data_IF_159325614303
#
_entry.id   IF_159325614303
#
_cell.length_a   1.000
_cell.length_b   1.000
_cell.length_c   1.000
_cell.angle_alpha   90.00
_cell.angle_beta   90.00
_cell.angle_gamma   90.00
#
_symmetry.space_group_name_H-M   'P 1'
#
loop_
_entity.id
_entity.type
_entity.pdbx_description
1 polymer ?
#
# COMPACT_ATOMS: atom_id res chain seq x y z
N UNK A 1 -46.08 -30.95 51.49
CA UNK A 1 -46.87 -29.61 50.67
C UNK A 1 -45.77 -29.32 49.97
N UNK A 2 -46.21 -29.09 48.44
CA UNK A 2 -47.24 -28.53 47.47
C UNK A 2 -46.46 -27.55 46.75
N UNK A 3 -45.93 -27.52 45.44
CA UNK A 3 -46.23 -27.71 44.13
C UNK A 3 -46.89 -26.10 43.82
N UNK A 4 -46.21 -25.66 42.58
CA UNK A 4 -47.03 -24.80 41.49
C UNK A 4 -45.86 -23.14 41.99
N UNK A 5 -45.71 -22.55 41.37
CA UNK A 5 -45.76 -22.17 39.80
C UNK A 5 -44.63 -21.24 39.00
N UNK A 6 -44.61 -21.34 37.60
CA UNK A 6 -43.94 -20.64 36.97
C UNK A 6 -44.86 -19.08 36.54
N UNK A 7 -43.69 -18.26 36.15
CA UNK A 7 -44.16 -17.61 34.79
C UNK A 7 -42.78 -17.26 34.11
N UNK A 8 -43.51 -16.91 32.60
CA UNK A 8 -42.45 -16.92 31.15
C UNK A 8 -42.07 -15.51 31.45
N UNK A 9 -40.86 -15.51 29.93
CA UNK A 9 -40.48 -14.35 29.17
C UNK A 9 -40.32 -13.25 29.51
N UNK A 10 -38.70 -12.93 28.83
CA UNK A 10 -38.46 -12.21 27.93
C UNK A 10 -36.84 -12.19 27.31
N UNK A 11 -37.05 -12.70 26.00
CA UNK A 11 -36.11 -12.75 25.20
C UNK A 11 -34.73 -10.82 25.23
N UNK A 12 -34.46 -11.53 25.95
CA UNK A 12 -33.11 -9.75 26.12
C UNK A 12 -32.70 -9.67 24.35
N UNK A 13 -32.98 -8.58 23.77
CA UNK A 13 -32.54 -8.67 22.73
C UNK A 13 -31.06 -8.81 22.31
N UNK A 14 -30.42 -9.37 21.67
CA UNK A 14 -29.05 -8.84 21.05
C UNK A 14 -28.70 -7.52 20.82
N UNK A 15 -28.01 -6.76 21.53
CA UNK A 15 -26.97 -5.56 21.47
C UNK A 15 -26.38 -5.88 20.26
N UNK A 16 -26.52 -5.29 19.12
CA UNK A 16 -25.81 -4.95 18.38
C UNK A 16 -24.20 -4.37 18.20
N UNK A 17 -23.22 -4.65 18.37
CA UNK A 17 -21.88 -3.75 18.67
C UNK A 17 -22.25 -2.45 18.12
N UNK A 18 -22.45 -1.36 18.26
CA UNK A 18 -22.56 0.13 18.06
C UNK A 18 -21.06 0.36 17.44
N UNK A 19 -21.17 0.00 15.89
CA UNK A 19 -20.17 0.16 15.78
C UNK A 19 -19.57 1.78 15.59
N UNK A 20 -18.76 2.47 16.10
CA UNK A 20 -18.51 3.97 16.34
C UNK A 20 -18.32 4.63 15.29
N UNK A 21 -19.06 5.42 14.36
CA UNK A 21 -18.76 5.79 12.72
C UNK A 21 -17.14 6.65 13.02
N UNK A 22 -16.49 6.11 12.70
CA UNK A 22 -15.04 6.67 12.92
C UNK A 22 -14.63 8.11 12.20
N UNK A 23 -14.22 9.14 12.21
CA UNK A 23 -14.06 10.52 11.68
C UNK A 23 -13.25 10.09 10.98
N UNK A 24 -13.50 10.58 9.48
CA UNK A 24 -12.92 10.74 8.15
C UNK A 24 -11.31 11.55 8.96
N UNK A 25 -10.39 10.95 8.48
CA UNK A 25 -8.86 11.54 8.35
C UNK A 25 -8.70 12.28 7.45
N UNK A 26 -8.23 13.47 7.99
CA UNK A 26 -7.78 14.72 7.40
C UNK A 26 -6.32 14.67 6.96
N UNK A 27 -5.66 14.82 5.91
CA UNK A 27 -4.13 15.39 6.32
C UNK A 27 -3.97 16.66 6.41
N UNK A 28 -3.10 17.42 7.14
CA UNK A 28 -2.35 18.43 7.07
C UNK A 28 -0.80 18.69 7.71
N UNK A 29 -0.12 19.38 6.63
CA UNK A 29 1.46 19.14 6.90
C UNK A 29 1.17 19.89 8.34
N UNK A 30 2.51 19.49 9.05
CA UNK A 30 2.94 20.47 10.15
C UNK A 30 3.66 21.69 9.84
N UNK A 31 2.99 22.35 10.48
CA UNK A 31 3.47 24.30 10.41
C UNK A 31 5.26 23.56 10.50
N UNK A 32 5.84 24.57 10.49
CA UNK A 32 7.78 25.12 11.24
C UNK A 32 7.41 25.88 12.49
N UNK A 33 7.70 25.16 13.42
CA UNK A 33 7.63 25.97 14.49
C UNK A 33 8.64 27.46 14.56
N UNK A 34 7.94 28.09 15.17
CA UNK A 34 8.81 29.84 14.96
C UNK A 34 9.74 30.24 16.29
N UNK A 35 10.33 31.03 16.27
CA UNK A 35 11.17 31.87 17.15
C UNK A 35 10.27 31.50 18.69
N UNK A 36 9.13 32.45 18.48
CA UNK A 36 7.88 32.32 19.50
C UNK A 36 7.99 30.82 20.58
N UNK A 37 8.48 29.81 19.79
CA UNK A 37 7.98 28.85 20.50
C UNK A 37 9.42 28.17 21.12
N UNK A 38 10.51 28.97 20.76
CA UNK A 38 11.75 28.71 21.13
C UNK A 38 11.72 29.19 22.43
N UNK A 39 11.28 30.54 23.04
CA UNK A 39 11.13 31.35 23.76
C UNK A 39 9.81 30.88 24.70
N UNK A 40 8.63 30.14 24.24
CA UNK A 40 8.03 29.58 25.24
C UNK A 40 8.10 28.46 25.65
N UNK A 41 9.34 28.15 26.04
CA UNK A 41 9.69 27.03 26.59
C UNK A 41 9.00 25.46 26.99
N UNK A 42 9.80 24.53 27.41
CA UNK A 42 8.58 23.29 27.91
C UNK A 42 8.38 22.73 26.48
N UNK A 43 7.33 21.84 25.89
CA UNK A 43 6.77 21.37 24.83
C UNK A 43 6.81 22.17 23.42
N UNK A 44 6.96 23.60 23.71
CA UNK A 44 7.22 24.13 22.06
C UNK A 44 8.72 24.22 21.72
N UNK A 45 9.41 24.73 23.18
CA UNK A 45 10.97 24.48 22.69
C UNK A 45 11.46 23.45 22.63
N UNK A 46 11.10 22.21 23.03
CA UNK A 46 11.18 20.79 22.28
C UNK A 46 11.15 20.68 20.87
N UNK A 47 9.51 20.90 20.56
CA UNK A 47 9.19 21.21 18.96
C UNK A 47 10.30 21.73 18.13
N UNK A 48 10.78 22.98 18.63
CA UNK A 48 11.57 24.38 17.75
C UNK A 48 13.07 23.26 18.09
N UNK A 49 13.67 22.76 18.67
CA UNK A 49 14.91 21.97 18.90
C UNK A 49 15.22 21.15 17.90
N UNK A 50 13.76 20.25 18.43
CA UNK A 50 13.67 18.83 17.26
C UNK A 50 13.90 19.20 15.36
N UNK A 51 12.67 20.45 15.51
CA UNK A 51 12.50 20.29 14.24
C UNK A 51 13.84 21.67 13.53
N UNK A 52 14.48 22.30 14.17
CA UNK A 52 15.50 22.93 13.67
C UNK A 52 17.12 22.00 13.83
N UNK A 53 17.64 21.55 14.72
CA UNK A 53 18.62 21.05 14.92
C UNK A 53 18.62 19.76 14.44
N UNK A 54 17.97 18.66 15.16
CA UNK A 54 17.82 17.02 15.09
C UNK A 54 17.40 16.60 14.17
N UNK A 55 16.05 16.74 13.67
CA UNK A 55 15.39 16.39 12.13
C UNK A 55 16.76 17.13 10.85
N UNK A 56 17.65 18.19 10.63
CA UNK A 56 18.32 18.85 10.20
C UNK A 56 19.23 17.77 9.93
N UNK A 57 20.14 17.09 10.99
CA UNK A 57 21.06 15.98 10.84
C UNK A 57 20.47 14.92 10.14
N UNK A 58 19.25 14.11 10.46
CA UNK A 58 18.66 13.17 10.23
C UNK A 58 18.33 13.42 8.79
N UNK A 59 17.93 14.99 8.37
CA UNK A 59 17.68 15.35 7.01
C UNK A 59 18.96 15.38 6.03
N UNK A 60 20.09 15.70 6.65
CA UNK A 60 21.16 15.87 5.75
C UNK A 60 21.68 14.27 5.72
N UNK A 61 21.49 13.20 6.62
CA UNK A 61 22.59 11.95 6.58
C UNK A 61 21.14 11.66 5.12
N UNK A 62 20.12 11.46 5.35
CA UNK A 62 19.12 10.68 4.63
C UNK A 62 19.18 11.62 3.15
N UNK A 63 19.84 12.77 2.87
CA UNK A 63 20.12 13.10 1.88
C UNK A 63 21.11 13.07 1.04
N UNK A 64 22.58 12.78 1.94
CA UNK A 64 23.57 11.88 1.58
C UNK A 64 23.54 10.35 1.56
N UNK A 65 22.88 9.57 2.16
CA UNK A 65 22.52 8.30 1.70
C UNK A 65 22.02 8.13 0.06
N UNK A 66 20.39 8.85 -0.05
CA UNK A 66 20.07 8.46 -1.12
C UNK A 66 21.16 9.24 -2.36
N UNK A 67 21.75 9.85 -2.24
CA UNK A 67 22.67 10.61 -2.98
C UNK A 67 24.13 9.74 -3.16
N UNK A 68 24.55 9.50 -2.19
CA UNK A 68 25.39 8.15 -2.21
C UNK A 68 24.45 6.82 -2.65
N UNK A 69 23.64 5.87 -2.65
CA UNK A 69 22.63 5.11 -3.36
C UNK A 69 22.78 5.67 -4.91
N UNK A 70 22.96 6.66 -4.97
CA UNK A 70 22.91 7.30 -6.91
C UNK A 70 23.93 6.77 -7.59
N UNK A 71 24.83 6.66 -6.66
CA UNK A 71 26.45 6.36 -7.19
C UNK A 71 26.66 5.08 -7.92
N UNK A 72 25.87 4.31 -7.12
CA UNK A 72 25.85 2.90 -7.40
C UNK A 72 25.05 2.34 -8.80
N UNK A 73 25.00 1.38 -9.06
CA UNK A 73 25.04 0.76 -9.76
C UNK A 73 23.48 0.18 -9.48
N UNK A 74 21.94 -0.77 -10.62
CA UNK A 74 21.61 -1.05 -10.13
C UNK A 74 21.47 -1.88 -9.35
N UNK A 75 22.03 -2.69 -9.56
CA UNK A 75 21.85 -4.55 -9.31
C UNK A 75 22.89 -3.95 -8.06
N UNK A 76 24.23 -3.14 -7.86
CA UNK A 76 25.14 -3.18 -6.50
C UNK A 76 23.97 -2.10 -5.61
N UNK A 77 23.30 -1.13 -5.43
CA UNK A 77 22.53 -0.38 -4.78
C UNK A 77 21.76 -1.62 -4.29
N UNK A 78 20.73 -2.94 -5.43
CA UNK A 78 19.96 -3.22 -4.89
C UNK A 78 20.22 -4.52 -3.69
N UNK A 79 21.74 -4.96 -4.03
CA UNK A 79 22.11 -6.00 -3.73
C UNK A 79 22.70 -5.29 -2.10
N UNK A 80 23.13 -4.37 -2.22
CA UNK A 80 23.19 -3.54 -0.77
C UNK A 80 22.51 -3.39 0.36
N UNK A 81 20.81 -3.26 -0.33
CA UNK A 81 19.56 -2.89 0.17
C UNK A 81 19.35 -4.21 0.82
N UNK A 82 19.64 -5.54 -0.35
CA UNK A 82 19.13 -7.10 0.45
C UNK A 82 19.91 -6.97 1.77
N UNK A 83 21.20 -7.13 1.48
CA UNK A 83 22.49 -7.13 3.23
C UNK A 83 22.15 -6.32 4.02
N UNK A 84 21.22 -4.76 3.71
CA UNK A 84 20.97 -4.16 4.67
C UNK A 84 20.19 -4.39 5.30
N UNK A 85 18.56 -5.16 4.66
CA UNK A 85 17.41 -5.91 5.37
C UNK A 85 18.05 -7.18 5.98
N UNK A 86 18.13 -7.85 5.83
CA UNK A 86 18.87 -9.44 6.34
C UNK A 86 19.72 -8.86 7.83
N UNK A 87 20.54 -7.57 7.97
CA UNK A 87 21.02 -7.47 9.00
C UNK A 87 20.00 -6.56 9.94
N UNK A 88 19.82 -5.45 9.15
CA UNK A 88 19.08 -4.19 10.17
C UNK A 88 17.60 -5.28 10.90
N UNK A 89 16.22 -5.46 10.04
CA UNK A 89 15.50 -6.12 10.24
C UNK A 89 15.66 -6.70 11.62
N UNK A 90 16.03 -8.00 11.41
CA UNK A 90 16.14 -8.83 12.91
C UNK A 90 16.41 -8.22 14.07
N UNK A 91 17.84 -6.96 13.72
CA UNK A 91 17.85 -6.36 14.83
C UNK A 91 17.22 -5.44 15.41
N UNK A 92 17.09 -4.71 14.82
CA UNK A 92 16.20 -3.44 14.75
C UNK A 92 15.00 -3.25 15.37
N UNK A 93 14.24 -4.20 14.65
CA UNK A 93 12.97 -4.22 14.44
C UNK A 93 12.11 -5.56 15.18
N UNK A 94 12.19 -5.76 16.24
CA UNK A 94 12.16 -6.66 16.43
C UNK A 94 10.40 -7.08 16.41
N UNK A 95 9.64 -6.00 16.91
CA UNK A 95 8.07 -6.06 16.73
C UNK A 95 7.65 -6.18 15.28
N UNK A 96 8.13 -6.08 14.29
CA UNK A 96 7.97 -6.07 13.31
C UNK A 96 8.19 -7.21 12.61
N UNK A 97 9.34 -7.66 13.31
CA UNK A 97 9.72 -9.35 13.24
C UNK A 97 8.94 -10.19 13.88
N UNK A 98 8.11 -10.28 14.74
CA UNK A 98 6.91 -10.84 15.25
C UNK A 98 6.00 -11.18 14.44
N UNK A 99 5.77 -9.76 14.26
CA UNK A 99 4.26 -10.02 13.11
C UNK A 99 4.30 -10.73 11.94
N UNK A 100 5.76 -10.15 11.39
CA UNK A 100 6.13 -10.90 10.23
C UNK A 100 5.92 -12.51 10.35
N UNK A 101 6.49 -13.39 11.08
CA UNK A 101 6.64 -14.88 11.66
C UNK A 101 5.00 -15.28 12.17
N UNK A 102 4.41 -14.51 12.72
CA UNK A 102 3.02 -15.07 13.10
C UNK A 102 2.05 -14.59 11.95
N UNK A 103 2.27 -13.69 10.96
CA UNK A 103 1.55 -13.81 9.74
C UNK A 103 1.96 -15.02 8.93
N UNK A 104 3.14 -15.14 8.82
CA UNK A 104 3.60 -16.42 7.70
C UNK A 104 3.08 -17.69 8.46
N UNK A 105 3.46 -17.85 9.48
CA UNK A 105 2.55 -19.05 10.40
C UNK A 105 1.07 -19.14 10.19
N UNK A 106 0.10 -18.17 10.01
CA UNK A 106 -1.12 -18.15 9.71
C UNK A 106 -1.60 -18.09 8.61
N UNK A 107 -0.95 -17.65 7.66
CA UNK A 107 -1.21 -17.56 6.65
C UNK A 107 -0.42 -19.32 5.60
N UNK A 108 0.58 -19.54 5.93
CA UNK A 108 1.49 -20.97 5.58
C UNK A 108 1.25 -22.08 6.19
N UNK A 109 -0.02 -22.60 6.71
CA UNK A 109 0.33 -23.37 8.05
C UNK A 109 1.07 -24.81 7.22
N UNK A 110 0.80 -25.09 6.12
CA UNK A 110 1.22 -25.97 5.49
C UNK A 110 3.16 -26.12 5.57
N UNK A 111 3.66 -25.14 5.30
CA UNK A 111 4.88 -25.01 5.85
C UNK A 111 5.58 -25.47 6.75
N UNK A 112 6.88 -26.09 7.13
CA UNK A 112 7.03 -26.21 8.15
C UNK A 112 7.94 -24.80 8.52
N UNK A 113 8.41 -25.10 9.74
CA UNK A 113 9.36 -23.66 10.07
C UNK A 113 10.64 -23.18 9.50
N UNK A 114 11.57 -24.19 8.85
CA UNK A 114 12.61 -23.79 8.29
C UNK A 114 11.79 -23.45 6.98
N UNK A 115 10.87 -23.74 6.68
CA UNK A 115 10.67 -22.81 5.32
C UNK A 115 9.78 -21.10 5.70
N UNK A 116 9.09 -21.53 6.75
CA UNK A 116 8.37 -20.35 7.35
C UNK A 116 9.91 -19.13 7.45
N UNK A 117 10.81 -19.52 7.75
CA UNK A 117 12.15 -18.37 8.09
C UNK A 117 12.73 -18.08 7.17
N UNK A 118 13.02 -19.24 6.45
CA UNK A 118 13.40 -18.75 4.69
C UNK A 118 12.39 -17.70 4.13
N UNK A 119 10.83 -18.04 3.97
CA UNK A 119 10.20 -16.77 3.53
C UNK A 119 10.57 -15.31 4.35
N UNK A 120 10.15 -15.42 5.43
CA UNK A 120 11.10 -14.07 6.18
C UNK A 120 12.18 -13.55 6.14
N UNK A 121 13.13 -14.27 6.06
CA UNK A 121 14.24 -13.55 5.43
C UNK A 121 14.03 -13.17 3.45
N UNK A 122 13.92 -14.14 2.77
CA UNK A 122 13.48 -13.12 1.70
C UNK A 122 12.70 -12.18 1.79
N UNK A 123 11.78 -12.32 2.52
CA UNK A 123 11.02 -11.02 3.02
C UNK A 123 11.95 -9.91 3.45
N UNK A 124 13.02 -9.79 4.55
CA UNK A 124 13.86 -8.97 5.06
C UNK A 124 14.70 -8.81 3.85
N UNK A 125 15.35 -9.15 3.04
CA UNK A 125 15.59 -8.67 1.53
C UNK A 125 14.97 -7.95 0.70
N UNK A 126 13.96 -8.18 0.28
CA UNK A 126 12.74 -7.61 -0.45
C UNK A 126 12.39 -6.10 0.50
N UNK A 127 12.61 -5.70 1.64
CA UNK A 127 11.98 -4.78 2.15
C UNK A 127 13.75 -3.59 2.23
N UNK A 128 15.05 -4.55 2.89
CA UNK A 128 15.64 -3.51 2.20
C UNK A 128 15.86 -3.10 0.99
N UNK A 129 15.89 -4.05 0.36
CA UNK A 129 15.82 -3.13 -1.41
C UNK A 129 15.23 -2.87 -1.78
N UNK A 130 13.65 -2.60 -1.37
CA UNK A 130 13.16 -1.11 -1.76
C UNK A 130 13.31 0.03 -1.36
N UNK A 131 13.98 0.00 0.17
CA UNK A 131 14.59 1.19 1.00
C UNK A 131 15.39 1.79 0.21
N UNK A 132 16.38 1.00 -0.45
CA UNK A 132 17.87 1.32 -0.77
C UNK A 132 17.16 2.28 -2.85
N UNK A 133 16.56 1.31 -3.32
CA UNK A 133 16.34 1.11 -5.15
C UNK A 133 15.66 2.50 -4.92
N UNK A 134 14.88 3.10 -4.38
CA UNK A 134 14.23 4.35 -4.24
C UNK A 134 14.83 5.13 -5.29
N UNK A 135 16.24 5.11 -4.84
CA UNK A 135 17.47 6.02 -5.25
C UNK A 135 17.77 5.69 -6.87
N UNK A 136 17.45 4.95 -7.05
CA UNK A 136 17.80 4.52 -8.67
C UNK A 136 16.61 4.06 -9.03
N UNK A 137 15.78 4.01 -9.02
CA UNK A 137 14.42 2.77 -9.86
C UNK A 137 14.09 3.76 -11.03
N UNK A 138 14.14 4.98 -10.87
CA UNK A 138 13.92 5.63 -12.37
C UNK A 138 14.57 5.98 -13.38
N UNK A 139 16.16 4.78 -13.43
CA UNK A 139 17.38 4.06 -14.12
C UNK A 139 16.45 3.41 -15.21
N UNK A 140 15.47 2.29 -14.42
CA UNK A 140 14.74 1.35 -15.33
C UNK A 140 14.25 1.38 -16.48
N UNK A 141 13.67 3.11 -16.49
CA UNK A 141 13.37 3.54 -17.52
C UNK A 141 14.00 3.55 -18.53
N UNK A 142 15.29 3.76 -18.85
CA UNK A 142 16.49 3.85 -19.79
C UNK A 142 16.97 2.31 -20.01
N UNK A 143 16.71 1.45 -19.68
CA UNK A 143 17.13 -0.56 -19.59
C UNK A 143 15.66 -1.22 -19.65
N UNK A 144 14.33 -0.53 -20.80
CA UNK A 144 13.33 -1.32 -20.84
C UNK A 144 13.68 -2.88 -20.98
N UNK A 145 14.78 -3.46 -21.29
CA UNK A 145 14.70 -5.24 -20.95
C UNK A 145 14.79 -6.14 -19.60
N UNK A 146 14.71 -4.57 -18.92
CA UNK A 146 14.84 -5.27 -17.15
C UNK A 146 13.25 -5.39 -16.70
N UNK A 147 12.57 -5.07 -17.69
CA UNK A 147 11.42 -5.69 -17.49
C UNK A 147 10.54 -6.29 -18.61
N UNK A 148 9.74 -7.18 -17.81
CA UNK A 148 9.11 -8.01 -18.83
C UNK A 148 7.37 -7.27 -18.44
N UNK A 149 6.39 -7.48 -19.28
CA UNK A 149 5.44 -6.88 -19.39
C UNK A 149 4.31 -8.10 -20.03
N UNK A 150 3.79 -8.68 -19.43
CA UNK A 150 2.41 -9.45 -19.36
C UNK A 150 1.21 -9.01 -19.49
N UNK A 151 0.59 -9.10 -20.66
CA UNK A 151 -0.73 -8.60 -20.89
C UNK A 151 -0.79 -7.26 -20.90
N UNK A 152 0.49 -6.30 -21.06
CA UNK A 152 -0.16 -4.88 -21.09
C UNK A 152 -1.43 -4.42 -21.90
N UNK A 153 -1.97 -5.32 -22.80
CA UNK A 153 -3.13 -4.24 -23.45
C UNK A 153 -4.54 -4.68 -22.48
N UNK A 154 -4.18 -5.14 -21.35
CA UNK A 154 -5.57 -5.39 -20.65
C UNK A 154 -5.66 -3.62 -20.05
N UNK A 155 -4.84 -3.79 -19.82
CA UNK A 155 -4.93 -2.15 -19.01
C UNK A 155 -5.24 -0.85 -20.31
N UNK A 156 -4.37 -0.97 -21.64
CA UNK A 156 -4.17 -0.35 -22.46
C UNK A 156 -5.74 -0.24 -23.02
N UNK A 157 -5.98 -1.84 -23.53
CA UNK A 157 -7.79 -1.47 -24.04
C UNK A 157 -8.40 -1.58 -23.06
N UNK A 158 -8.62 -1.72 -21.96
CA UNK A 158 -9.48 -1.09 -20.69
C UNK A 158 -9.17 0.52 -20.79
N UNK A 159 -8.86 1.04 -20.88
CA UNK A 159 -8.13 2.43 -20.92
C UNK A 159 -8.94 3.16 -22.26
N UNK A 160 -8.37 2.60 -23.18
CA UNK A 160 -9.31 3.38 -24.39
C UNK A 160 -11.05 3.27 -24.39
N UNK A 161 -11.66 1.65 -23.72
CA UNK A 161 -12.88 1.71 -23.71
C UNK A 161 -13.46 2.58 -22.94
N UNK A 162 -12.92 3.36 -21.58
CA UNK A 162 -13.48 4.54 -20.90
C UNK A 162 -12.71 4.39 -19.76
N UNK A 163 -13.28 5.18 -18.45
CA UNK A 163 -12.58 5.08 -17.14
C UNK A 163 -12.31 3.66 -16.59
N UNK A 164 -11.09 3.52 -15.97
CA UNK A 164 -10.30 2.74 -15.45
C UNK A 164 -9.79 2.82 -13.86
N UNK A 165 -9.61 2.07 -13.06
CA UNK A 165 -9.41 2.04 -11.38
C UNK A 165 -8.08 0.93 -11.42
N UNK A 166 -6.73 1.07 -11.70
CA UNK A 166 -5.95 0.51 -11.59
C UNK A 166 -5.63 -0.32 -10.38
N UNK A 167 -5.59 -1.40 -10.01
CA UNK A 167 -5.69 -2.17 -8.62
C UNK A 167 -4.04 -2.70 -8.89
N UNK A 168 -3.33 -2.01 -7.88
CA UNK A 168 -1.91 -1.98 -7.39
C UNK A 168 -1.84 -3.13 -6.51
N UNK A 169 -0.84 -3.99 -6.33
CA UNK A 169 -0.27 -4.48 -5.14
C UNK A 169 0.93 -4.40 -4.79
N UNK A 170 1.49 -3.96 -3.61
CA UNK A 170 2.89 -3.48 -2.66
C UNK A 170 3.68 -4.92 -3.06
N UNK A 171 4.21 -5.14 -3.99
CA UNK A 171 4.88 -6.44 -4.30
C UNK A 171 6.10 -5.72 -5.16
N UNK A 172 7.42 -6.74 -4.69
CA UNK A 172 8.61 -6.27 -5.41
C UNK A 172 8.97 -4.77 -4.89
N UNK A 173 9.16 -4.14 -5.98
CA UNK A 173 9.30 -2.81 -6.06
C UNK A 173 8.01 -1.83 -6.86
N UNK A 174 7.00 -1.59 -6.28
CA UNK A 174 5.94 -1.15 -6.82
C UNK A 174 6.20 0.48 -7.25
N UNK A 175 7.29 1.03 -7.29
CA UNK A 175 7.91 2.02 -7.57
C UNK A 175 8.13 2.20 -9.77
N UNK A 176 8.33 1.49 -9.81
CA UNK A 176 8.48 0.84 -11.15
C UNK A 176 7.03 0.71 -12.11
N UNK A 177 6.04 1.02 -10.84
CA UNK A 177 4.52 0.74 -11.79
C UNK A 177 3.83 2.30 -12.42
N UNK A 178 4.38 3.76 -12.06
CA UNK A 178 4.44 4.69 -12.96
C UNK A 178 5.09 4.74 -14.38
N UNK A 179 5.99 3.91 -14.04
CA UNK A 179 7.47 3.66 -15.26
C UNK A 179 6.77 2.82 -16.01
N UNK A 180 6.23 1.94 -15.92
CA UNK A 180 5.33 0.54 -16.88
C UNK A 180 4.77 0.99 -17.44
N UNK A 181 3.73 2.12 -16.55
CA UNK A 181 2.25 2.62 -17.20
C UNK A 181 2.40 3.70 -17.52
N UNK A 182 3.16 4.34 -17.87
CA UNK A 182 3.91 5.53 -19.39
C UNK A 182 3.94 4.99 -19.98
N UNK A 183 5.28 3.64 -20.24
CA UNK A 183 5.40 3.29 -21.50
C UNK A 183 4.09 2.57 -22.30
N UNK A 184 3.58 1.81 -21.43
CA UNK A 184 2.17 1.68 -21.94
C UNK A 184 1.10 2.62 -22.45
N UNK A 185 1.60 3.65 -22.51
CA UNK A 185 0.85 5.12 -22.64
C UNK A 185 -0.46 5.38 -21.73
N UNK A 186 -0.37 5.32 -20.54
CA UNK A 186 -1.27 4.83 -19.54
C UNK A 186 -0.89 6.07 -18.23
N UNK A 187 -1.32 7.09 -17.94
CA UNK A 187 -1.07 8.19 -17.14
C UNK A 187 -2.01 8.20 -15.92
N UNK A 188 -2.14 7.53 -15.15
CA UNK A 188 -2.62 7.73 -13.46
C UNK A 188 -2.88 8.62 -12.78
N UNK A 189 -3.85 8.73 -11.73
CA UNK A 189 -4.02 9.83 -11.09
C UNK A 189 -4.06 8.63 -9.42
N UNK A 190 -2.79 9.19 -8.95
CA UNK A 190 -2.70 8.21 -7.34
C UNK A 190 -2.82 9.50 -5.87
N UNK A 191 -3.62 8.29 -5.02
CA UNK A 191 -3.77 8.82 -4.06
C UNK A 191 -2.09 9.17 -3.25
N UNK A 192 -1.73 10.31 -2.19
CA UNK A 192 -0.49 10.36 -2.54
C UNK A 192 -0.84 11.05 -0.65
N UNK A 193 -0.02 10.36 0.34
CA UNK A 193 0.45 10.62 1.77
C UNK A 193 1.88 10.93 1.34
N UNK A 194 1.88 12.32 2.00
CA UNK A 194 3.85 12.48 1.95
C UNK A 194 4.30 12.22 2.77
N UNK A 195 5.74 11.85 3.33
CA UNK A 195 6.13 11.73 4.39
C UNK A 195 6.03 12.63 5.41
N UNK A 196 6.52 12.30 6.33
CA UNK A 196 5.87 13.13 7.87
C UNK A 196 7.53 14.12 7.70
N UNK A 197 8.57 13.16 7.43
CA UNK A 197 10.10 13.70 7.24
C UNK A 197 10.61 14.64 6.28
N UNK A 198 11.07 15.86 6.67
CA UNK A 198 11.47 16.67 5.32
C UNK A 198 12.02 15.90 4.57
N UNK A 199 13.17 15.60 4.50
CA UNK A 199 14.09 15.17 3.15
C UNK A 199 13.27 14.10 2.19
N UNK A 200 12.86 13.06 3.39
CA UNK A 200 12.14 11.80 2.50
C UNK A 200 10.85 12.26 1.88
N UNK A 201 9.84 13.24 2.41
CA UNK A 201 8.82 13.92 1.37
C UNK A 201 9.95 14.45 0.11
N UNK A 202 10.53 15.21 0.11
CA UNK A 202 11.64 16.02 -0.94
C UNK A 202 11.89 14.92 -1.94
N UNK A 203 12.47 13.97 -1.16
CA UNK A 203 13.19 12.91 -2.12
C UNK A 203 12.45 12.36 -2.87
N UNK A 204 10.80 12.17 -2.29
CA UNK A 204 9.86 11.22 -2.50
C UNK A 204 9.30 12.26 -3.84
N UNK A 205 9.12 13.20 -3.79
CA UNK A 205 8.20 14.02 -4.59
C UNK A 205 9.32 14.27 -6.29
N UNK A 206 10.95 14.66 -5.75
CA UNK A 206 11.46 14.77 -6.81
C UNK A 206 11.64 12.93 -8.03
N UNK A 207 11.42 12.33 -6.77
CA UNK A 207 11.54 10.93 -7.67
C UNK A 207 10.42 10.50 -8.21
N UNK A 208 9.45 10.53 -7.75
CA UNK A 208 8.35 10.73 -8.55
C UNK A 208 7.39 11.63 -9.63
N UNK A 209 7.91 12.78 -9.52
CA UNK A 209 7.72 13.74 -10.14
C UNK A 209 8.34 13.58 -11.95
N UNK A 210 8.89 12.70 -11.69
CA UNK A 210 10.01 12.39 -13.00
C UNK A 210 9.20 11.09 -13.62
N UNK A 211 8.07 10.58 -12.76
CA UNK A 211 7.81 9.21 -13.44
C UNK A 211 6.33 9.88 -14.06
N UNK A 212 5.73 11.17 -14.72
CA UNK A 212 4.44 11.60 -14.77
C UNK A 212 3.42 11.64 -13.93
N UNK A 213 3.74 11.33 -12.66
CA UNK A 213 2.23 10.69 -11.23
C UNK A 213 1.89 12.05 -11.30
N UNK A 214 0.54 12.25 -11.31
CA UNK A 214 -0.63 13.31 -10.64
C UNK A 214 -0.93 12.43 -9.34
N UNK A 215 -1.67 13.61 -8.22
CA UNK A 215 -1.48 13.18 -7.23
C UNK A 215 -3.15 13.76 -7.08
N UNK A 216 -3.86 12.47 -6.30
CA UNK A 216 -5.34 13.19 -5.64
C UNK A 216 -4.70 13.18 -4.08
N UNK A 217 -5.21 14.32 -3.63
CA UNK A 217 -5.24 14.10 -1.79
C UNK A 217 -5.57 12.91 -1.27
N UNK A 218 -4.89 12.44 -0.24
CA UNK A 218 -5.30 11.29 0.28
C UNK A 218 -6.95 11.36 1.50
N UNK A 219 -7.18 10.18 1.85
CA UNK A 219 -8.20 10.14 2.71
C UNK A 219 -9.78 10.85 1.85
N UNK A 220 -10.46 11.23 2.62
CA UNK A 220 -11.85 11.72 1.77
C UNK A 220 -11.77 12.86 1.07
N UNK A 221 -11.01 13.57 1.32
CA UNK A 221 -10.70 14.87 0.46
C UNK A 221 -10.16 14.14 -1.14
N UNK A 222 -9.89 12.97 -1.13
CA UNK A 222 -9.62 12.65 -2.83
C UNK A 222 -10.52 12.02 -3.19
N UNK A 223 -11.81 12.04 -2.87
CA UNK A 223 -12.92 10.49 -3.53
C UNK A 223 -13.56 11.67 -4.34
N UNK A 224 -14.19 13.23 -3.82
CA UNK A 224 -14.25 13.88 -5.20
C UNK A 224 -13.48 14.14 -5.90
N UNK A 225 -12.73 14.09 -6.24
CA UNK A 225 -11.20 14.62 -7.77
C UNK A 225 -11.23 13.04 -8.26
N UNK A 226 -11.28 12.26 -7.72
CA UNK A 226 -11.56 10.44 -7.99
C UNK A 226 -12.31 10.16 -9.20
N UNK A 227 -13.54 10.65 -8.51
CA UNK A 227 -14.99 10.34 -8.90
C UNK A 227 -15.26 11.35 -10.30
N UNK A 228 -14.71 12.53 -10.22
CA UNK A 228 -14.70 13.46 -11.57
C UNK A 228 -14.16 13.43 -12.38
N UNK A 229 -12.32 12.36 -12.19
CA UNK A 229 -11.44 11.87 -13.16
C UNK A 229 -12.04 11.11 -13.62
N UNK A 230 -12.57 10.33 -13.09
CA UNK A 230 -13.24 8.82 -13.78
C UNK A 230 -14.62 9.10 -14.34
N UNK A 231 -15.14 9.69 -14.11
CA UNK A 231 -16.76 10.32 -14.97
C UNK A 231 -15.95 11.32 -16.11
N UNK A 232 -15.05 11.81 -16.40
CA UNK A 232 -14.30 12.40 -17.32
C UNK A 232 -13.54 11.42 -18.47
N UNK A 233 -13.44 9.83 -17.98
CA UNK A 233 -12.91 8.46 -18.83
C UNK A 233 -11.09 8.82 -18.37
N UNK A 234 -10.83 8.74 -17.37
CA UNK A 234 -9.92 9.16 -16.34
C UNK A 234 -8.75 7.39 -15.88
N UNK A 235 -8.03 7.80 -15.46
CA UNK A 235 -7.50 6.72 -14.87
C UNK A 235 -7.42 6.98 -13.24
N UNK A 236 -7.36 6.44 -12.47
CA UNK A 236 -7.43 6.27 -11.24
C UNK A 236 -6.40 4.85 -10.76
N UNK A 237 -5.60 5.07 -10.04
CA UNK A 237 -4.38 4.07 -9.43
C UNK A 237 -5.15 3.93 -7.69
N UNK A 238 -4.93 2.72 -7.33
CA UNK A 238 -5.38 2.56 -5.75
C UNK A 238 -4.74 1.00 -5.33
N UNK A 239 -4.03 1.08 -4.45
CA UNK A 239 -3.28 -0.28 -3.84
C UNK A 239 -4.46 -0.72 -2.50
N UNK A 240 -5.23 -2.18 -3.36
CA UNK A 240 -5.97 -2.78 -2.57
C UNK A 240 -5.44 -3.54 -1.56
N UNK A 241 -4.19 -4.16 -1.08
CA UNK A 241 -3.46 -4.63 -0.04
C UNK A 241 -3.02 -3.95 0.96
N UNK A 242 -3.55 -2.60 1.45
CA UNK A 242 -3.39 -1.89 2.62
C UNK A 242 -2.82 -2.66 3.90
N UNK A 243 -2.30 -1.70 4.13
CA UNK A 243 -2.43 -1.85 5.72
C UNK A 243 -1.75 -0.45 6.62
N UNK A 244 -2.59 -0.60 7.71
CA UNK A 244 -2.58 0.88 8.63
C UNK A 244 -2.28 0.71 9.91
N UNK A 245 -2.04 1.29 10.21
CA UNK A 245 -1.55 1.19 12.03
C UNK A 245 -1.19 0.16 12.43
N UNK A 246 -0.20 -0.49 11.65
CA UNK A 246 0.69 -1.82 12.26
C UNK A 246 -0.48 -2.87 11.67
N UNK A 247 -1.72 -2.66 11.13
CA UNK A 247 -2.47 -4.03 10.75
C UNK A 247 -2.83 -4.02 9.87
N UNK A 248 -2.88 -5.31 9.00
CA UNK A 248 -3.57 -5.51 7.40
C UNK A 248 -4.92 -5.42 7.61
N UNK A 249 -5.85 -4.43 6.43
CA UNK A 249 -7.09 -4.34 6.13
C UNK A 249 -7.00 -5.27 4.54
N UNK A 250 -6.60 -5.08 3.88
CA UNK A 250 -6.69 -6.27 2.61
C UNK A 250 -5.18 -6.63 2.59
N UNK A 251 -5.64 -8.34 1.77
CA UNK A 251 -6.60 -8.73 1.53
C UNK A 251 -6.83 -9.38 2.55
N UNK A 252 -8.22 -9.79 1.88
CA UNK A 252 -9.27 -10.07 3.37
C UNK A 252 -8.46 -11.46 4.48
N UNK A 253 -8.14 -12.12 3.88
CA UNK A 253 -7.17 -13.40 4.50
C UNK A 253 -8.43 -14.04 5.73
N UNK A 254 -9.39 -14.72 5.27
CA UNK A 254 -10.74 -15.07 6.01
C UNK A 254 -11.43 -14.78 6.84
N UNK A 255 -10.87 -13.02 6.56
CA UNK A 255 -11.39 -11.88 7.65
C UNK A 255 -13.16 -12.02 6.41
N UNK A 256 -14.35 -11.60 7.57
CA UNK A 256 -15.41 -10.89 7.44
C UNK A 256 -14.90 -9.73 6.05
N UNK A 257 -15.73 -9.51 5.15
CA UNK A 257 -15.58 -8.64 4.11
C UNK A 257 -16.31 -7.32 5.36
N UNK A 258 -15.56 -5.97 4.78
CA UNK A 258 -15.85 -4.71 5.68
C UNK A 258 -15.56 -3.70 4.17
N UNK A 259 -16.36 -2.79 5.00
CA UNK A 259 -16.36 -1.47 4.29
C UNK A 259 -15.74 -0.48 4.44
N UNK A 260 -14.65 -0.70 5.07
CA UNK A 260 -13.53 -0.33 5.28
C UNK A 260 -12.09 -0.06 4.15
N UNK A 261 -11.03 0.90 3.84
CA UNK A 261 -9.61 0.57 3.56
C UNK A 261 -10.21 0.77 1.71
N UNK A 262 -8.65 0.87 1.07
CA UNK A 262 -8.36 0.94 0.01
C UNK A 262 -9.43 -0.48 -1.23
N UNK A 263 -9.68 -1.90 -0.76
CA UNK A 263 -10.73 -2.48 -1.47
C UNK A 263 -12.34 -1.86 -1.49
N UNK A 264 -12.77 -1.83 -0.22
CA UNK A 264 -14.08 -0.95 -0.29
C UNK A 264 -13.89 0.69 -1.04
N UNK A 265 -12.82 1.33 -1.06
CA UNK A 265 -12.64 2.79 -1.64
C UNK A 265 -13.08 2.16 -2.92
N UNK A 266 -12.42 1.51 -3.47
CA UNK A 266 -11.94 1.13 -4.95
C UNK A 266 -13.23 0.48 -5.41
N UNK A 267 -14.43 -0.16 -4.74
CA UNK A 267 -15.59 -0.66 -5.41
C UNK A 267 -16.83 0.38 -5.40
N UNK A 268 -16.50 0.98 -3.95
CA UNK A 268 -17.52 2.33 -4.80
C UNK A 268 -16.87 3.34 -5.52
N UNK A 269 -15.64 3.74 -6.02
CA UNK A 269 -15.55 4.39 -6.92
C UNK A 269 -15.93 3.90 -8.35
N UNK A 270 -15.75 2.55 -8.72
CA UNK A 270 -16.17 1.87 -10.07
C UNK A 270 -17.37 2.16 -9.57
N UNK A 271 -18.58 1.81 -8.37
CA UNK A 271 -19.75 1.73 -8.75
C UNK A 271 -20.53 3.24 -9.14
N UNK A 272 -19.53 4.19 -8.31
CA UNK A 272 -19.71 5.78 -8.45
C UNK A 272 -19.62 6.13 -9.67
N UNK A 273 -18.78 5.89 -10.84
CA UNK A 273 -18.32 5.66 -12.33
C UNK A 273 -18.56 4.97 -13.58
N UNK A 274 -18.68 3.80 -12.97
CA UNK A 274 -18.95 2.46 -14.00
C UNK A 274 -17.16 2.20 -14.53
N UNK A 275 -16.53 2.69 -14.01
CA UNK A 275 -15.04 2.53 -14.17
C UNK A 275 -14.79 1.18 -14.21
N UNK A 276 -14.24 0.26 -14.89
CA UNK A 276 -13.40 -0.87 -15.27
C UNK A 276 -12.35 -1.26 -14.48
N UNK A 277 -12.20 -2.20 -13.45
CA UNK A 277 -11.22 -2.25 -12.56
C UNK A 277 -10.09 -3.24 -13.42
N UNK A 278 -8.90 -2.86 -13.46
CA UNK A 278 -7.70 -2.97 -14.12
C UNK A 278 -6.55 -3.91 -12.86
N UNK A 279 -6.34 -5.22 -12.64
CA UNK A 279 -5.57 -5.27 -10.97
C UNK A 279 -4.61 -5.87 -12.12
N UNK A 280 -3.56 -5.08 -11.32
CA UNK A 280 -1.95 -5.71 -11.93
C UNK A 280 -1.21 -5.65 -10.55
N UNK A 281 0.05 -6.27 -10.68
CA UNK A 281 1.49 -6.31 -9.78
C UNK A 281 2.38 -6.33 -10.76
N UNK A 282 3.75 -6.43 -10.08
CA UNK A 282 5.12 -6.24 -10.38
C UNK A 282 6.22 -7.45 -9.09
N UNK A 283 6.38 -8.35 -9.81
CA UNK A 283 7.03 -8.98 -8.92
C UNK A 283 9.38 -8.69 -9.59
N UNK A 284 9.83 -8.97 -8.32
CA UNK A 284 11.22 -8.63 -8.84
C UNK A 284 11.98 -10.49 -9.05
N UNK A 285 12.78 -10.49 -10.09
CA UNK A 285 13.14 -11.69 -10.42
C UNK A 285 14.47 -11.92 -9.16
N UNK A 286 14.63 -13.25 -9.48
CA UNK A 286 15.81 -13.40 -8.50
C UNK A 286 17.41 -12.80 -9.49
N UNK A 287 16.98 -12.84 -10.75
CA UNK A 287 18.83 -12.25 -11.57
C UNK A 287 19.05 -10.85 -11.46
N UNK A 288 18.54 -9.95 -9.88
CA UNK A 288 19.15 -9.32 -10.39
C UNK A 288 17.99 -7.89 -10.41
N UNK A 289 18.20 -6.59 -10.55
CA UNK A 289 17.54 -5.44 -10.49
C UNK A 289 16.74 -5.48 -12.03
N UNK A 290 15.66 -6.70 -12.02
CA UNK A 290 14.75 -6.71 -13.17
C UNK A 290 13.08 -7.17 -12.44
N UNK A 291 12.34 -7.13 -12.99
CA UNK A 291 10.96 -7.52 -12.51
C UNK A 291 10.15 -8.24 -13.69
N UNK A 292 8.72 -8.96 -13.61
CA UNK A 292 8.22 -9.18 -14.03
C UNK A 292 6.86 -8.60 -14.02
N UNK A 293 6.35 -7.94 -14.62
CA UNK A 293 4.88 -7.07 -14.35
C UNK A 293 3.47 -7.68 -15.15
N UNK A 294 2.57 -7.86 -14.55
CA UNK A 294 1.42 -8.65 -14.63
C UNK A 294 0.44 -7.72 -14.37
N UNK A 295 -0.09 -7.73 -15.83
CA UNK A 295 -1.88 -7.06 -15.93
C UNK A 295 -2.61 -8.38 -15.69
N UNK A 296 -3.99 -8.31 -14.88
CA UNK A 296 -4.81 -9.54 -14.57
C UNK A 296 -5.60 -8.82 -15.23
N UNK A 297 -6.92 -9.71 -15.90
CA UNK A 297 -7.79 -9.60 -16.78
C UNK A 297 -9.24 -8.87 -15.82
N UNK A 298 -9.51 -7.80 -16.70
CA UNK A 298 -10.20 -6.19 -16.44
C UNK A 298 -11.73 -6.99 -16.00
N UNK A 299 -12.09 -6.25 -14.99
CA UNK A 299 -13.67 -6.50 -14.93
C UNK A 299 -14.25 -5.54 -14.15
N UNK A 300 -15.57 -5.25 -14.56
CA UNK A 300 -16.80 -4.24 -14.47
C UNK A 300 -17.32 -5.25 -13.19
N UNK A 301 -18.06 -4.40 -12.29
CA UNK A 301 -19.08 -5.14 -11.36
C UNK A 301 -20.04 -5.51 -11.61
N UNK A 302 -20.70 -6.73 -11.23
CA UNK A 302 -21.82 -6.92 -11.53
C UNK A 302 -23.05 -5.41 -11.84
N UNK A 303 -23.97 -5.91 -12.78
CA UNK A 303 -25.44 -4.55 -12.25
C UNK A 303 -25.73 -4.54 -10.58
N UNK A 304 -26.18 -3.69 -10.03
CA UNK A 304 -26.99 -3.96 -8.91
C UNK A 304 -28.64 -3.45 -9.47
N UNK A 305 -29.34 -3.78 -8.86
CA UNK A 305 -31.28 -3.18 -8.56
C UNK A 305 -30.82 -2.05 -7.98
N UNK A 306 -30.65 -2.28 -6.48
CA UNK A 306 -30.50 -1.29 -5.63
C UNK A 306 -29.27 -0.49 -5.66
N UNK A 307 -28.81 1.30 -5.72
CA UNK A 307 -27.37 1.50 -4.85
C UNK A 307 -26.95 0.68 -3.71
N UNK A 308 -25.84 0.37 -3.48
CA UNK A 308 -25.14 -0.51 -2.45
C UNK A 308 -25.22 -1.85 -1.95
N UNK A 309 -26.35 -2.23 -2.71
CA UNK A 309 -26.94 -3.65 -2.52
C UNK A 309 -25.97 -5.28 -2.44
N UNK A 310 -24.60 -4.57 -3.57
CA UNK A 310 -23.49 -5.67 -4.25
C UNK A 310 -22.33 -5.37 -3.22
N UNK A 311 -22.66 -4.09 -2.19
CA UNK A 311 -20.91 -3.78 -2.03
C UNK A 311 -20.29 -5.14 -1.26
N UNK A 312 -20.37 -5.88 -0.55
CA UNK A 312 -20.00 -6.78 -0.10
C UNK A 312 -19.45 -8.12 -1.24
N UNK A 313 -20.57 -8.23 -2.07
CA UNK A 313 -20.15 -9.09 -2.82
C UNK A 313 -19.00 -8.70 -3.71
N UNK A 314 -19.25 -7.09 -4.10
CA UNK A 314 -18.02 -6.59 -4.86
C UNK A 314 -16.69 -6.43 -3.87
N UNK A 315 -16.74 -6.55 -2.62
CA UNK A 315 -15.39 -6.45 -2.10
C UNK A 315 -14.56 -8.70 -1.98
N UNK A 316 -15.46 -9.20 -2.35
CA UNK A 316 -15.48 -10.54 -2.39
C UNK A 316 -14.66 -10.62 -3.73
N UNK A 317 -15.37 -10.31 -4.72
CA UNK A 317 -15.20 -10.40 -5.95
C UNK A 317 -13.52 -9.70 -6.01
N UNK A 318 -13.08 -8.39 -6.01
CA UNK A 318 -11.93 -7.70 -5.93
C UNK A 318 -10.87 -8.84 -4.93
N UNK A 319 -11.15 -8.71 -3.84
CA UNK A 319 -10.70 -9.71 -3.04
C UNK A 319 -10.05 -11.22 -3.83
N UNK A 320 -10.89 -12.14 -4.20
CA UNK A 320 -10.91 -13.09 -4.91
C UNK A 320 -9.33 -13.09 -5.79
N UNK A 321 -9.63 -12.08 -6.28
CA UNK A 321 -8.31 -11.53 -7.66
C UNK A 321 -6.71 -11.37 -6.80
N UNK A 322 -6.79 -10.44 -5.77
CA UNK A 322 -5.91 -9.81 -5.30
C UNK A 322 -5.32 -10.79 -4.08
N UNK A 323 -5.95 -11.77 -3.35
CA UNK A 323 -5.49 -12.65 -1.75
C UNK A 323 -4.59 -13.39 -2.56
N UNK A 324 -5.05 -14.00 -3.68
CA UNK A 324 -4.56 -15.01 -4.32
C UNK A 324 -2.72 -15.12 -4.84
N UNK A 325 -2.62 -13.70 -5.46
CA UNK A 325 -1.68 -13.26 -5.90
C UNK A 325 -0.38 -12.48 -4.63
N UNK A 326 -1.37 -12.07 -3.25
CA UNK A 326 -0.44 -11.59 -2.51
C UNK A 326 0.12 -13.07 -1.78
N UNK A 327 -0.53 -14.07 -1.45
CA UNK A 327 -0.44 -15.29 -0.94
C UNK A 327 0.68 -16.20 -1.64
N UNK A 328 0.72 -16.01 -3.18
CA UNK A 328 2.00 -16.67 -3.99
C UNK A 328 3.22 -15.81 -3.84
N UNK A 329 3.30 -14.53 -3.41
CA UNK A 329 4.08 -13.52 -3.50
C UNK A 329 4.81 -13.06 -2.05
N UNK A 330 4.67 -13.53 -0.76
CA UNK A 330 4.12 -13.02 0.73
C UNK A 330 5.79 -12.87 0.83
N UNK A 331 6.68 -13.45 0.25
CA UNK A 331 8.59 -12.92 0.68
C UNK A 331 8.83 -11.42 -0.32
N UNK A 332 7.75 -11.15 -0.96
CA UNK A 332 7.89 -10.09 -1.93
C UNK A 332 7.26 -8.61 -1.37
N UNK A 333 6.15 -9.23 -0.42
CA UNK A 333 4.79 -8.06 0.04
C UNK A 333 5.33 -7.49 0.94
N UNK A 334 5.11 -6.13 0.57
CA UNK A 334 5.22 -4.66 1.67
C UNK A 334 4.96 -4.92 2.96
N UNK A 335 3.79 -5.36 3.19
CA UNK A 335 2.99 -5.55 4.48
C UNK A 335 3.32 -6.33 5.27
N UNK A 336 4.33 -7.60 5.13
CA UNK A 336 4.33 -8.80 5.41
C UNK A 336 4.41 -8.53 7.08
N UNK A 337 5.32 -7.65 7.72
CA UNK A 337 5.24 -7.26 8.73
C UNK A 337 4.02 -6.41 9.89
N UNK A 338 3.06 -6.35 9.39
CA UNK A 338 2.08 -6.10 9.96
C UNK A 338 1.09 -7.01 10.45
N UNK A 339 0.45 -7.13 11.62
CA UNK A 339 -0.43 -7.73 12.35
C UNK A 339 -2.02 -8.18 11.19
N UNK A 340 -1.86 -9.36 11.29
CA UNK A 340 -3.17 -9.63 10.61
C UNK A 340 -3.66 -9.52 11.84
N UNK A 341 -5.48 -8.97 11.31
CA UNK A 341 -6.19 -8.66 12.39
C UNK A 341 -6.98 -10.06 12.77
N UNK A 342 -7.25 -9.95 14.45
CA UNK A 342 -7.48 -10.50 15.52
C UNK A 342 -9.15 -11.40 14.80
#
# INVERSE_FOLDING_TARGET
>A
MTEQDAPARSAGASAKPDIAKRKAWRFSRPDAPGFADFMAGGKARKAFVKYWLNDNVWNGLHLAGHYGMKLMPMDVCSNFGARLGLFALPRYHKVAQRRARATIARLCPQMSEAEREALYIENCKAQGRLMTEFSVVNRIARQPERMVLHNPEYIQDAAKAGPIIIVGMHLGNWEIGPIILRQIGVQPYTFYVPPVERAKAWIAERVRSKTGLRFIPPGMQGIRPAVSLLKKGGVVSVFADEAFAGKIRGPLFGRAPHLEGNIALTIRLARMTGATICPWYNVRRSDGFRFDAYALPPFKLPAEAKPGERLVEDIKLLNAVIEPVVLTHLDQWYFLDNALPS
#
